data_IF_088209914108
#
_entry.id   IF_088209914108
#
_cell.length_a   1.000
_cell.length_b   1.000
_cell.length_c   1.000
_cell.angle_alpha   90.00
_cell.angle_beta   90.00
_cell.angle_gamma   90.00
#
_symmetry.space_group_name_H-M   'P 1'
#
loop_
_entity.id
_entity.type
_entity.pdbx_description
1 polymer ?
#
# COMPACT_ATOMS: atom_id res chain seq x y z
N UNK A 1 -12.88 -17.27 -70.48
CA UNK A 1 -12.24 -16.16 -70.03
C UNK A 1 -11.23 -15.93 -68.96
N UNK A 2 -9.74 -16.62 -69.63
CA UNK A 2 -8.86 -15.91 -70.71
C UNK A 2 -7.84 -14.53 -69.75
N UNK A 3 -7.41 -14.53 -69.41
CA UNK A 3 -6.54 -13.30 -69.56
C UNK A 3 -4.81 -13.45 -68.10
N UNK A 4 -4.13 -13.66 -68.37
CA UNK A 4 -2.51 -13.30 -68.92
C UNK A 4 -2.02 -12.40 -68.16
N UNK A 5 -0.66 -13.77 -67.78
CA UNK A 5 0.31 -13.14 -67.38
C UNK A 5 1.24 -12.08 -67.73
N UNK A 6 1.89 -11.23 -67.14
CA UNK A 6 2.55 -10.23 -67.50
C UNK A 6 4.48 -10.75 -66.95
N UNK A 7 5.44 -11.27 -67.19
CA UNK A 7 6.34 -11.46 -66.74
C UNK A 7 7.36 -10.12 -67.18
N UNK A 8 7.57 -9.65 -66.49
CA UNK A 8 8.98 -8.65 -66.41
C UNK A 8 10.18 -8.73 -65.72
N UNK A 9 11.30 -8.11 -66.27
CA UNK A 9 12.70 -8.85 -66.37
C UNK A 9 13.71 -8.43 -65.14
N UNK A 10 14.58 -9.45 -65.13
CA UNK A 10 15.90 -9.17 -64.33
C UNK A 10 16.51 -8.21 -64.77
N UNK A 11 16.65 -6.85 -63.95
CA UNK A 11 17.73 -6.00 -63.94
C UNK A 11 19.48 -6.42 -62.69
N UNK A 12 20.12 -7.14 -63.08
CA UNK A 12 21.13 -6.77 -62.15
C UNK A 12 21.83 -5.80 -62.44
N UNK A 13 21.93 -5.01 -61.29
CA UNK A 13 23.37 -4.05 -60.98
C UNK A 13 24.43 -4.40 -60.21
N UNK A 14 25.19 -4.63 -60.80
CA UNK A 14 26.61 -4.60 -60.45
C UNK A 14 27.18 -3.51 -59.32
N UNK A 15 27.31 -3.28 -57.99
CA UNK A 15 28.37 -2.58 -57.74
C UNK A 15 29.34 -2.65 -57.06
N UNK A 16 30.26 -2.26 -57.17
CA UNK A 16 31.83 -2.60 -56.96
C UNK A 16 31.98 -1.99 -55.17
N UNK A 17 33.06 -3.05 -54.67
CA UNK A 17 32.97 -2.94 -53.10
C UNK A 17 34.25 -2.01 -52.73
N UNK A 18 33.64 -0.87 -52.75
CA UNK A 18 35.20 0.02 -52.15
C UNK A 18 34.76 -0.47 -50.35
N UNK A 19 36.08 -0.50 -49.81
CA UNK A 19 36.31 -1.28 -48.49
C UNK A 19 37.02 0.08 -48.21
N UNK A 20 36.01 0.98 -47.23
CA UNK A 20 36.78 2.20 -46.30
C UNK A 20 36.48 1.37 -44.69
N UNK A 21 37.90 0.99 -44.62
CA UNK A 21 38.18 1.17 -42.96
C UNK A 21 37.98 1.98 -42.40
N UNK A 22 36.66 2.56 -41.53
CA UNK A 22 36.92 3.58 -40.30
C UNK A 22 36.94 2.72 -39.11
N UNK A 23 38.06 3.31 -38.60
CA UNK A 23 38.41 2.55 -37.39
C UNK A 23 37.14 3.22 -36.09
N UNK A 24 36.26 2.37 -36.00
CA UNK A 24 35.36 2.78 -34.85
C UNK A 24 36.44 2.85 -33.48
N UNK A 25 36.17 4.01 -32.62
CA UNK A 25 36.34 3.96 -31.25
C UNK A 25 35.05 3.78 -30.76
N UNK A 26 34.90 3.03 -29.80
CA UNK A 26 34.16 1.92 -29.30
C UNK A 26 33.82 2.77 -27.87
N UNK A 27 33.14 4.11 -27.79
CA UNK A 27 33.08 5.11 -26.22
C UNK A 27 31.90 3.71 -26.07
N UNK A 28 32.36 2.90 -24.55
CA UNK A 28 31.38 2.34 -23.72
C UNK A 28 30.57 3.34 -23.07
N UNK A 29 29.71 3.58 -23.35
CA UNK A 29 28.30 4.19 -22.38
C UNK A 29 28.37 3.64 -20.95
N UNK A 30 28.84 3.83 -20.14
CA UNK A 30 28.39 3.09 -18.66
C UNK A 30 27.13 4.06 -18.57
N UNK A 31 25.83 2.88 -18.71
CA UNK A 31 24.62 2.94 -18.73
C UNK A 31 24.89 2.93 -17.14
N UNK A 32 24.76 4.12 -16.11
CA UNK A 32 24.79 4.53 -15.04
C UNK A 32 22.99 3.91 -15.07
N UNK A 33 22.64 2.58 -14.08
CA UNK A 33 20.94 2.96 -13.94
C UNK A 33 20.82 4.07 -12.40
N UNK A 34 19.74 4.39 -13.03
CA UNK A 34 19.27 5.84 -12.72
C UNK A 34 18.52 4.79 -11.31
N UNK A 35 18.53 4.48 -10.59
CA UNK A 35 17.32 3.91 -9.50
C UNK A 35 16.48 4.71 -9.35
N UNK A 36 15.75 4.60 -10.07
CA UNK A 36 14.70 5.57 -10.52
C UNK A 36 13.44 5.52 -8.65
N UNK A 37 14.58 6.36 -7.64
CA UNK A 37 14.14 6.83 -6.54
C UNK A 37 12.54 7.13 -6.17
N UNK A 38 11.90 5.97 -5.73
CA UNK A 38 10.42 6.16 -4.97
C UNK A 38 10.29 7.48 -4.89
N UNK A 39 9.97 8.40 -5.13
CA UNK A 39 9.65 9.28 -4.99
C UNK A 39 8.76 9.84 -3.35
N UNK A 40 9.03 10.91 -2.62
CA UNK A 40 8.61 10.76 -1.57
C UNK A 40 6.84 10.46 -1.12
N UNK A 41 5.97 10.66 -2.48
CA UNK A 41 4.62 10.28 -2.22
C UNK A 41 4.38 8.84 -2.64
N UNK A 42 5.07 8.29 -3.14
CA UNK A 42 5.47 6.96 -3.89
C UNK A 42 5.50 6.00 -2.25
N UNK A 43 5.79 6.31 -1.25
CA UNK A 43 6.58 5.61 -0.01
C UNK A 43 5.50 5.00 1.12
N UNK A 44 5.76 4.18 0.99
CA UNK A 44 4.86 3.93 2.38
C UNK A 44 5.13 4.41 3.35
N UNK A 45 3.43 4.81 3.55
CA UNK A 45 2.97 5.55 4.99
C UNK A 45 2.44 5.09 6.19
N UNK A 46 2.75 4.83 7.16
CA UNK A 46 2.91 4.14 8.45
C UNK A 46 1.72 5.36 9.51
N UNK A 47 0.95 4.53 9.98
CA UNK A 47 -0.05 4.95 11.12
C UNK A 47 0.03 3.93 11.71
N UNK A 48 0.02 4.72 12.89
CA UNK A 48 -0.43 3.63 14.41
C UNK A 48 -1.18 3.93 15.28
N UNK A 49 -2.03 3.33 15.49
CA UNK A 49 -3.32 3.39 16.49
C UNK A 49 -3.51 2.86 17.80
N UNK A 50 -3.54 3.48 18.85
CA UNK A 50 -3.44 3.24 19.98
C UNK A 50 -4.95 3.38 20.41
N UNK A 51 -5.07 2.41 21.43
CA UNK A 51 -6.32 2.39 22.07
C UNK A 51 -6.25 2.13 23.43
N UNK A 52 -6.78 3.10 24.61
CA UNK A 52 -6.77 2.69 25.48
C UNK A 52 -8.19 2.64 26.05
N UNK A 53 -8.60 1.22 27.11
CA UNK A 53 -10.25 0.68 27.01
C UNK A 53 -9.81 0.71 28.71
N UNK A 54 -11.59 1.31 28.91
CA UNK A 54 -11.93 0.99 30.34
C UNK A 54 -11.25 -0.48 31.24
N UNK A 55 -11.03 -0.34 32.42
CA UNK A 55 -10.33 -1.21 32.92
C UNK A 55 -11.34 -2.58 32.86
N UNK A 56 -10.87 -3.69 33.03
CA UNK A 56 -11.36 -5.09 32.63
C UNK A 56 -12.25 -4.86 31.38
N UNK A 57 -12.18 -4.73 30.58
CA UNK A 57 -12.90 -4.41 28.92
C UNK A 57 -12.27 -4.54 27.88
N UNK A 58 -10.75 -4.66 28.29
CA UNK A 58 -9.65 -5.05 26.64
C UNK A 58 -10.00 -6.60 26.35
N UNK A 59 -10.48 -7.34 26.77
CA UNK A 59 -10.85 -8.95 25.86
C UNK A 59 -12.28 -8.45 25.29
N UNK A 60 -13.20 -7.65 25.59
CA UNK A 60 -14.37 -7.53 24.99
C UNK A 60 -13.81 -6.21 23.85
N UNK A 61 -12.79 -5.48 23.56
CA UNK A 61 -12.70 -4.08 23.06
C UNK A 61 -11.88 -5.53 21.79
N UNK A 62 -11.18 -6.09 22.46
CA UNK A 62 -10.35 -7.15 21.35
C UNK A 62 -10.97 -7.91 20.66
N UNK A 63 -12.25 -8.40 21.20
CA UNK A 63 -13.05 -9.29 20.48
C UNK A 63 -14.17 -8.66 19.28
N UNK A 64 -14.49 -7.46 19.80
CA UNK A 64 -15.42 -6.76 19.31
C UNK A 64 -14.39 -5.33 17.80
N UNK A 65 -13.00 -5.66 18.02
CA UNK A 65 -11.87 -4.77 17.14
C UNK A 65 -11.82 -6.06 15.70
N UNK A 66 -11.90 -7.34 16.27
CA UNK A 66 -11.63 -8.80 15.35
C UNK A 66 -12.97 -8.43 14.52
N UNK A 67 -14.13 -8.96 15.67
CA UNK A 67 -15.07 -8.71 14.82
C UNK A 67 -15.76 -8.59 13.37
N UNK A 68 -15.19 -6.71 13.94
CA UNK A 68 -16.19 -5.64 12.95
C UNK A 68 -15.35 -5.03 12.27
N UNK A 69 -14.10 -4.63 13.28
CA UNK A 69 -12.84 -3.54 12.10
C UNK A 69 -11.86 -3.94 11.44
N UNK A 70 -11.12 -5.31 12.33
CA UNK A 70 -10.36 -5.84 11.58
C UNK A 70 -10.47 -6.51 10.13
N UNK A 71 -11.79 -6.98 9.64
CA UNK A 71 -12.11 -7.28 8.26
C UNK A 71 -12.22 -6.69 7.64
N UNK A 72 -12.78 -5.55 8.07
CA UNK A 72 -12.20 -4.27 6.76
C UNK A 72 -11.12 -3.48 6.14
N UNK A 73 -10.69 -3.86 7.52
CA UNK A 73 -9.35 -3.15 7.44
C UNK A 73 -8.19 -4.44 6.46
N UNK A 74 -8.09 -5.74 6.57
CA UNK A 74 -7.77 -6.99 5.33
C UNK A 74 -8.29 -6.80 4.40
N UNK A 75 -9.97 -6.17 4.03
CA UNK A 75 -10.79 -6.43 2.81
C UNK A 75 -9.48 -5.39 1.86
N UNK A 76 -9.00 -3.88 3.15
CA UNK A 76 -8.53 -3.32 2.06
C UNK A 76 -6.65 -3.39 1.92
N UNK A 77 -6.57 -4.69 2.44
CA UNK A 77 -5.20 -4.94 2.41
C UNK A 77 -5.79 -6.23 1.08
N UNK A 78 -6.32 -6.96 0.65
CA UNK A 78 -6.59 -7.24 -0.46
C UNK A 78 -7.10 -6.42 -1.08
N UNK A 79 -7.18 -5.18 -1.56
CA UNK A 79 -7.73 -4.37 -2.52
C UNK A 79 -6.50 -3.80 -2.93
N UNK A 80 -5.03 -3.96 -2.18
CA UNK A 80 -4.02 -3.38 -2.26
C UNK A 80 -3.73 -2.30 -1.88
N UNK A 81 -4.55 -1.00 -0.86
CA UNK A 81 -4.13 0.12 -0.59
C UNK A 81 -3.47 0.33 0.62
N UNK A 82 -3.70 -0.95 1.64
CA UNK A 82 -2.35 -1.08 2.39
C UNK A 82 -1.75 -2.44 2.24
N UNK A 83 -0.48 -2.32 2.74
CA UNK A 83 0.27 -3.34 2.51
C UNK A 83 0.71 -4.40 3.73
N UNK A 84 0.36 -3.84 4.71
CA UNK A 84 0.43 -4.25 6.16
C UNK A 84 -0.82 -4.18 7.21
N UNK A 85 -1.21 -4.93 7.98
CA UNK A 85 -2.17 -4.56 9.25
C UNK A 85 -1.46 -5.05 10.22
N UNK A 86 -1.22 -4.87 11.47
CA UNK A 86 -0.48 -5.64 12.90
C UNK A 86 -1.60 -5.21 13.80
N UNK A 87 -1.14 -5.83 15.05
CA UNK A 87 -1.52 -5.52 16.48
C UNK A 87 -0.93 -6.15 17.33
N UNK A 88 -0.89 -5.23 18.31
CA UNK A 88 0.14 -5.60 19.30
C UNK A 88 -0.65 -5.43 20.58
N UNK A 89 -0.38 -5.81 22.04
CA UNK A 89 -1.04 -5.28 23.08
C UNK A 89 -0.04 -5.50 24.25
N UNK A 90 0.33 -4.64 25.19
CA UNK A 90 1.72 -4.68 25.95
C UNK A 90 1.99 -6.10 26.75
N UNK A 91 2.51 -6.25 27.23
CA UNK A 91 3.08 -7.66 27.97
C UNK A 91 2.54 -7.19 29.46
N UNK A 92 3.07 -6.26 30.15
CA UNK A 92 2.90 -5.84 31.70
C UNK A 92 2.46 -4.51 31.55
N UNK A 93 1.55 -3.99 32.69
CA UNK A 93 1.08 -3.25 33.20
C UNK A 93 1.63 -1.73 33.37
N UNK A 94 1.23 -0.81 32.63
CA UNK A 94 1.95 1.04 32.70
C UNK A 94 1.11 1.69 33.40
N UNK A 95 1.80 2.80 33.81
CA UNK A 95 1.26 3.41 34.57
C UNK A 95 0.07 4.57 33.65
N UNK A 96 -1.27 4.57 34.36
CA UNK A 96 -2.52 4.99 34.09
C UNK A 96 -2.29 6.25 33.34
N UNK A 97 -0.90 7.49 33.24
CA UNK A 97 -1.03 7.88 32.21
C UNK A 97 -0.35 7.53 31.06
N UNK A 98 0.18 6.56 30.73
CA UNK A 98 1.08 6.16 29.70
C UNK A 98 0.52 4.68 29.22
N UNK A 99 -0.98 4.59 30.26
CA UNK A 99 -1.29 3.17 29.54
C UNK A 99 -2.04 3.47 28.20
N UNK A 100 -2.06 2.39 27.08
CA UNK A 100 -2.91 1.85 26.30
C UNK A 100 -2.74 0.68 26.27
N UNK A 101 -4.11 -0.16 25.71
CA UNK A 101 -3.93 -1.71 26.14
C UNK A 101 -3.97 -2.32 24.95
N UNK A 102 -4.06 -1.75 23.35
CA UNK A 102 -4.41 -2.54 22.20
C UNK A 102 -3.70 -0.80 21.74
N UNK A 103 -2.49 -1.51 20.21
CA UNK A 103 -2.03 -0.65 19.46
C UNK A 103 -1.83 -1.97 18.01
N UNK A 104 -2.21 -0.81 17.03
CA UNK A 104 -2.78 -1.48 15.73
C UNK A 104 -1.81 -0.65 14.56
N UNK A 105 -0.93 -1.27 14.02
CA UNK A 105 0.45 -0.61 12.93
C UNK A 105 -0.27 -0.56 11.63
N UNK A 106 -0.94 -0.21 10.67
CA UNK A 106 -1.78 -0.12 9.27
C UNK A 106 -0.01 0.82 8.16
N UNK A 107 0.26 -0.14 7.67
CA UNK A 107 1.28 0.62 6.53
C UNK A 107 0.63 0.35 5.08
N UNK A 108 0.23 1.92 4.87
CA UNK A 108 -0.72 1.90 3.81
C UNK A 108 0.27 2.19 2.46
N UNK A 109 -0.03 1.65 1.72
CA UNK A 109 0.65 1.72 -0.09
C UNK A 109 1.24 3.42 0.14
N UNK A 110 0.48 4.47 0.21
CA UNK A 110 1.12 5.88 -0.11
C UNK A 110 0.51 6.75 0.99
N UNK A 111 0.93 7.96 1.72
CA UNK A 111 0.29 8.60 2.09
C UNK A 111 -0.99 9.48 1.18
N UNK A 112 -0.78 9.65 -0.03
CA UNK A 112 -2.14 9.50 -0.90
C UNK A 112 -3.42 8.90 -0.65
N UNK A 113 -2.47 7.48 -0.81
CA UNK A 113 -4.01 6.54 -0.51
C UNK A 113 -4.39 6.22 0.77
N UNK A 114 -3.38 6.91 1.94
CA UNK A 114 -4.14 7.11 3.75
C UNK A 114 -5.31 7.73 3.24
N UNK A 115 -4.96 9.05 2.69
CA UNK A 115 -5.99 10.39 2.75
C UNK A 115 -7.01 10.66 1.41
N UNK A 116 -7.24 9.44 0.57
CA UNK A 116 -8.20 9.85 -0.52
C UNK A 116 -9.32 9.20 -0.29
N UNK A 117 -9.77 9.33 0.83
CA UNK A 117 -11.37 9.45 0.83
C UNK A 117 -12.28 8.40 0.40
N UNK A 118 -11.50 7.38 0.44
CA UNK A 118 -11.73 5.95 0.50
C UNK A 118 -13.16 5.45 1.30
N UNK A 119 -14.12 5.05 0.20
CA UNK A 119 -16.14 4.74 0.73
C UNK A 119 -15.98 3.63 1.67
N UNK A 120 -15.37 3.87 2.70
CA UNK A 120 -15.50 2.58 3.96
C UNK A 120 -17.36 1.91 4.14
N UNK A 121 -18.23 3.53 3.82
CA UNK A 121 -19.64 3.07 4.20
C UNK A 121 -19.72 1.98 3.29
N UNK A 122 -19.72 2.18 2.31
CA UNK A 122 -19.84 1.22 1.12
C UNK A 122 -19.46 -0.33 1.03
N UNK A 123 -18.25 -0.04 1.75
CA UNK A 123 -17.50 -1.33 1.87
C UNK A 123 -18.38 -1.91 3.37
N UNK A 124 -18.86 -1.46 4.57
CA UNK A 124 -19.25 -1.89 5.58
C UNK A 124 -20.57 -2.55 5.17
N UNK A 125 -21.62 -1.68 4.20
CA UNK A 125 -23.04 -2.40 3.73
C UNK A 125 -22.45 -3.56 3.24
N UNK A 126 -21.06 -4.06 2.41
CA UNK A 126 -21.29 -5.00 1.68
C UNK A 126 -20.82 -6.53 2.69
N UNK A 127 -20.07 -5.96 3.58
CA UNK A 127 -19.64 -6.93 4.29
C UNK A 127 -20.24 -7.25 5.27
N UNK A 128 -21.08 -6.28 6.03
CA UNK A 128 -22.32 -6.53 7.08
C UNK A 128 -23.72 -6.33 6.82
N UNK A 129 -24.60 -7.27 6.08
CA UNK A 129 -25.71 -7.39 5.66
C UNK A 129 -26.51 -7.04 6.79
N UNK A 130 -26.33 -7.72 8.22
CA UNK A 130 -27.27 -6.72 9.67
C UNK A 130 -26.22 -5.64 9.89
N UNK A 131 -26.95 -4.65 9.46
CA UNK A 131 -26.36 -3.24 9.98
C UNK A 131 -26.59 -2.67 11.16
N UNK A 132 -27.82 -2.84 11.91
CA UNK A 132 -28.24 -2.94 12.84
C UNK A 132 -27.13 -4.06 14.01
N UNK A 133 -27.22 -5.10 13.79
CA UNK A 133 -25.96 -6.12 14.95
C UNK A 133 -24.17 -4.99 14.67
N UNK A 134 -24.28 -4.90 13.24
CA UNK A 134 -22.83 -4.00 13.06
C UNK A 134 -22.92 -2.66 13.68
N UNK A 135 -23.73 -2.04 14.01
CA UNK A 135 -23.49 -0.40 14.25
C UNK A 135 -23.53 -0.75 15.96
N UNK A 136 -24.57 -1.28 16.64
CA UNK A 136 -24.74 -1.75 17.67
C UNK A 136 -23.25 -1.73 18.83
N UNK A 137 -22.51 -3.12 17.45
CA UNK A 137 -21.40 -3.09 18.23
C UNK A 137 -19.96 -2.44 18.13
N UNK A 138 -20.30 -2.20 17.19
CA UNK A 138 -19.60 -0.36 16.64
C UNK A 138 -19.73 0.80 17.94
N UNK A 139 -20.81 0.85 18.20
CA UNK A 139 -21.22 1.93 19.25
C UNK A 139 -20.69 0.96 20.63
N UNK A 140 -20.75 0.05 20.81
CA UNK A 140 -20.64 -0.45 22.31
C UNK A 140 -18.51 -0.54 22.35
N UNK A 141 -18.07 -0.60 20.63
CA UNK A 141 -16.68 -0.78 21.17
C UNK A 141 -16.12 0.37 21.58
N UNK A 142 -16.54 1.73 20.93
CA UNK A 142 -16.67 3.01 21.37
C UNK A 142 -16.77 3.41 22.50
N UNK A 143 -17.71 2.72 23.29
CA UNK A 143 -18.23 3.28 24.35
C UNK A 143 -17.29 2.68 25.87
N UNK A 144 -17.09 1.61 25.63
CA UNK A 144 -15.87 1.14 26.13
C UNK A 144 -14.38 1.68 25.87
N UNK A 145 -14.21 2.60 25.07
CA UNK A 145 -12.84 3.38 24.88
C UNK A 145 -12.69 4.30 26.25
N UNK A 146 -11.87 4.69 26.63
CA UNK A 146 -11.58 6.01 27.37
C UNK A 146 -10.41 7.01 26.15
N UNK A 147 -9.60 6.27 25.46
CA UNK A 147 -9.12 7.30 24.67
C UNK A 147 -8.22 6.32 23.68
N UNK A 148 -8.43 7.40 22.37
CA UNK A 148 -8.17 6.83 20.97
C UNK A 148 -7.15 8.02 20.08
N UNK A 149 -5.69 7.86 19.99
CA UNK A 149 -4.80 8.41 19.08
C UNK A 149 -4.23 7.70 18.19
N UNK A 150 -4.36 8.70 16.81
CA UNK A 150 -3.53 7.90 15.58
C UNK A 150 -2.47 9.11 15.33
N UNK A 151 -1.16 8.08 15.39
CA UNK A 151 0.13 8.71 15.23
C UNK A 151 0.72 8.20 13.93
N UNK A 152 0.67 9.25 12.34
CA UNK A 152 0.94 9.11 11.54
C UNK A 152 2.95 8.86 11.76
N UNK A 153 3.24 8.15 11.13
CA UNK A 153 4.65 8.02 11.41
C UNK A 153 5.86 8.88 10.25
N UNK A 154 6.89 9.98 10.75
CA UNK A 154 7.55 10.19 9.98
C UNK A 154 9.09 9.38 10.11
N UNK A 155 10.27 9.14 8.69
CA UNK A 155 11.36 8.51 8.47
C UNK A 155 12.31 9.30 9.27
N UNK A 156 12.75 9.06 10.20
CA UNK A 156 14.06 10.14 10.46
C UNK A 156 15.50 9.56 9.83
N UNK A 157 16.33 10.11 9.10
CA UNK A 157 17.65 10.08 8.32
C UNK A 157 18.17 9.96 9.40
N UNK A 158 19.33 9.01 10.00
CA UNK A 158 20.04 8.57 10.64
C UNK A 158 21.61 8.90 10.60
N UNK A 159 21.88 8.79 9.35
CA UNK A 159 23.16 8.83 8.61
C UNK A 159 23.31 9.84 7.63
N UNK A 160 22.21 10.87 7.32
CA UNK A 160 22.39 11.92 6.46
C UNK A 160 22.96 12.83 7.61
N UNK A 161 24.71 13.02 6.97
CA UNK A 161 25.48 14.02 7.18
C UNK A 161 25.56 15.14 6.53
#
# INVERSE_FOLDING_TARGET
MISRSRVMPDLRISFLFVSLILGGLSTSATGQATTAGIGPQNRPFVVEYYYKVKWGYADEFITLFKKNHYPLLRKQVEMGRMLQVSAVAPRYHMTEDGRWDYRVTIVFKSAAVANDGFDEKTLVQEMYPDQATYKKDEQRRFEILEAHWDLPLKDVELNAQ
#
